data_IF_219176333766
#
_entry.id   IF_219176333766
#
_cell.length_a   1.000
_cell.length_b   1.000
_cell.length_c   1.000
_cell.angle_alpha   90.00
_cell.angle_beta   90.00
_cell.angle_gamma   90.00
#
_symmetry.space_group_name_H-M   'P 1'
#
loop_
_entity.id
_entity.type
_entity.pdbx_description
1 polymer ?
#
# COMPACT_ATOMS: atom_id res chain seq x y z
N UNK A 1 -13.36 -0.37 -12.25
CA UNK A 1 -12.08 -1.15 -11.96
C UNK A 1 -10.86 -0.33 -11.89
N UNK A 2 -10.38 -0.37 -10.48
CA UNK A 2 -8.65 0.01 -10.11
C UNK A 2 -8.34 -0.04 -11.74
N UNK A 3 -7.23 0.73 -11.91
CA UNK A 3 -6.20 0.43 -12.81
C UNK A 3 -5.15 -0.17 -12.33
N UNK A 4 -4.01 -0.70 -12.95
CA UNK A 4 -2.42 -1.37 -12.21
C UNK A 4 -2.15 -0.77 -11.75
N UNK A 5 -1.32 -1.30 -10.23
CA UNK A 5 -0.90 -0.47 -9.86
C UNK A 5 0.65 0.22 -10.15
N UNK A 6 1.21 -0.56 -11.09
CA UNK A 6 2.30 0.07 -12.09
C UNK A 6 1.92 1.38 -12.88
N UNK A 7 0.53 1.58 -13.29
CA UNK A 7 0.25 2.79 -13.75
C UNK A 7 -0.24 3.97 -12.64
N UNK A 8 -0.14 3.92 -12.20
CA UNK A 8 -0.19 4.62 -10.24
C UNK A 8 1.26 4.96 -10.34
N UNK A 9 1.89 3.98 -10.08
CA UNK A 9 3.47 4.15 -9.69
C UNK A 9 4.62 5.21 -10.81
N UNK A 10 3.83 4.39 -12.25
CA UNK A 10 4.38 5.58 -13.15
C UNK A 10 3.61 7.34 -13.50
N UNK A 11 2.73 7.14 -13.46
CA UNK A 11 1.81 8.79 -12.99
C UNK A 11 2.59 9.51 -11.87
N UNK A 12 3.07 9.18 -10.97
CA UNK A 12 3.99 9.95 -9.62
C UNK A 12 5.24 10.37 -10.71
N UNK A 13 5.60 10.25 -12.00
CA UNK A 13 6.53 10.23 -12.33
C UNK A 13 6.42 11.31 -13.21
N UNK A 14 4.79 11.41 -14.07
CA UNK A 14 4.60 12.61 -14.75
C UNK A 14 3.91 13.82 -14.49
N UNK A 15 4.22 14.06 -12.60
CA UNK A 15 3.67 15.72 -12.29
C UNK A 15 5.09 16.85 -12.96
N UNK A 16 4.34 17.46 -13.28
CA UNK A 16 4.73 18.55 -13.95
C UNK A 16 6.35 18.81 -14.38
N UNK A 17 6.84 19.07 -15.23
CA UNK A 17 7.72 19.01 -15.92
C UNK A 17 9.05 19.76 -15.49
N UNK A 18 9.46 19.63 -13.94
CA UNK A 18 10.42 19.65 -13.06
C UNK A 18 11.22 18.61 -12.81
N UNK A 19 12.43 17.86 -12.24
CA UNK A 19 13.35 17.42 -11.97
C UNK A 19 12.65 16.25 -10.44
N UNK A 20 11.99 16.67 -10.40
CA UNK A 20 11.32 16.19 -9.03
C UNK A 20 10.23 15.30 -9.15
N UNK A 21 10.21 14.15 -8.45
CA UNK A 21 8.92 13.24 -8.61
C UNK A 21 7.77 13.70 -7.45
N UNK A 22 6.96 13.62 -8.57
CA UNK A 22 5.32 14.36 -7.33
C UNK A 22 5.01 13.19 -7.15
N UNK A 23 5.26 12.84 -5.77
CA UNK A 23 4.75 11.62 -5.12
C UNK A 23 3.10 12.46 -4.20
N UNK A 24 2.43 13.57 -4.75
CA UNK A 24 1.27 13.61 -4.31
C UNK A 24 0.08 12.49 -4.29
N UNK A 25 -0.02 11.77 -5.11
CA UNK A 25 -0.65 10.89 -5.05
C UNK A 25 -0.19 9.93 -3.62
N UNK A 26 0.40 10.14 -2.88
CA UNK A 26 0.71 9.43 -1.76
C UNK A 26 0.56 10.44 -0.70
N UNK A 27 -0.32 11.18 -0.48
CA UNK A 27 -1.12 11.89 0.36
C UNK A 27 -0.06 11.82 1.64
N UNK A 28 0.77 12.91 1.57
CA UNK A 28 1.56 12.77 3.41
C UNK A 28 3.06 12.92 2.84
N UNK A 29 4.16 12.96 3.73
CA UNK A 29 5.59 12.79 3.59
C UNK A 29 5.49 11.27 2.79
N UNK A 30 6.37 11.36 1.39
CA UNK A 30 6.98 10.60 0.82
C UNK A 30 7.93 10.04 1.12
N UNK A 31 7.73 8.76 1.53
CA UNK A 31 9.04 7.80 2.45
C UNK A 31 8.40 6.36 2.15
N UNK A 32 10.18 5.82 1.61
CA UNK A 32 9.89 4.50 1.42
C UNK A 32 9.10 3.79 2.09
N UNK A 33 9.29 3.62 3.45
CA UNK A 33 8.01 3.09 4.45
C UNK A 33 6.34 3.24 3.92
N UNK A 34 6.22 4.67 4.01
CA UNK A 34 4.95 5.17 3.77
C UNK A 34 4.97 4.32 2.12
N UNK A 35 5.23 4.33 1.22
CA UNK A 35 4.92 3.64 -0.62
C UNK A 35 5.12 2.24 -0.09
N UNK A 36 5.89 1.69 0.43
CA UNK A 36 6.08 0.13 0.73
C UNK A 36 4.34 -0.13 1.08
N UNK A 37 3.53 0.25 2.15
CA UNK A 37 2.65 0.15 2.69
C UNK A 37 1.51 0.96 1.78
N UNK A 38 1.27 2.07 0.94
CA UNK A 38 0.50 1.51 0.17
C UNK A 38 0.26 0.81 -0.98
N UNK A 39 1.84 0.56 -1.50
CA UNK A 39 1.89 -0.80 -2.59
C UNK A 39 1.24 -1.60 -1.75
N UNK A 40 1.06 -2.33 -0.73
CA UNK A 40 0.67 -3.19 0.09
C UNK A 40 -0.53 -3.50 0.11
N UNK A 41 -1.42 -2.13 0.63
CA UNK A 41 -2.46 -2.55 0.82
C UNK A 41 -3.65 -1.95 -0.73
N UNK A 42 -3.28 -1.19 -1.31
CA UNK A 42 -3.48 -1.39 -2.64
C UNK A 42 -3.46 -2.63 -3.85
N UNK A 43 -3.15 -3.52 -3.17
CA UNK A 43 -2.77 -4.97 -3.86
C UNK A 43 -3.74 -5.65 -2.97
N UNK A 44 -3.76 -5.75 -1.97
CA UNK A 44 -4.83 -6.11 -1.03
C UNK A 44 -6.17 -5.97 -1.24
N UNK A 45 -6.45 -4.24 -1.59
CA UNK A 45 -8.17 -3.88 -2.09
C UNK A 45 -8.21 -4.54 -3.48
N UNK A 46 -7.42 -4.77 -4.24
CA UNK A 46 -7.44 -5.04 -5.66
C UNK A 46 -7.71 -6.67 -5.93
N UNK A 47 -7.10 -7.13 -5.14
CA UNK A 47 -7.22 -9.19 -4.57
C UNK A 47 -8.62 -9.07 -3.85
N UNK A 48 -9.06 -8.40 -3.12
CA UNK A 48 -10.60 -8.56 -2.98
C UNK A 48 -11.79 -7.84 -3.35
N UNK A 49 -11.54 -7.21 -4.34
CA UNK A 49 -12.21 -6.82 -5.89
C UNK A 49 -12.06 -7.85 -6.91
N UNK A 50 -11.11 -8.97 -6.67
CA UNK A 50 -11.34 -9.77 -7.57
C UNK A 50 -10.00 -9.47 -9.12
N UNK A 51 -9.75 -8.37 -9.20
CA UNK A 51 -8.80 -7.89 -10.09
C UNK A 51 -7.64 -8.56 -10.15
N UNK A 52 -7.25 -8.74 -8.67
CA UNK A 52 -5.74 -8.99 -8.88
C UNK A 52 -4.60 -8.26 -9.11
N UNK A 53 -3.70 -8.19 -8.76
CA UNK A 53 -2.19 -7.14 -9.62
C UNK A 53 -1.22 -8.42 -10.26
N UNK A 54 -1.32 -9.40 -11.41
CA UNK A 54 -0.53 -9.96 -11.64
C UNK A 54 0.45 -9.55 -12.53
N UNK A 55 0.49 -8.19 -13.01
CA UNK A 55 1.13 -7.38 -13.52
C UNK A 55 2.35 -7.09 -12.48
N UNK A 56 2.68 -6.27 -11.11
CA UNK A 56 2.67 -5.96 -10.37
C UNK A 56 3.46 -6.98 -9.73
N UNK A 57 3.08 -8.81 -9.59
CA UNK A 57 3.62 -10.00 -9.08
C UNK A 57 5.07 -9.98 -10.36
N UNK A 58 5.00 -9.84 -11.57
CA UNK A 58 5.53 -10.03 -13.01
C UNK A 58 6.97 -9.08 -12.42
N UNK A 59 6.39 -7.95 -12.18
CA UNK A 59 7.51 -6.49 -11.75
C UNK A 59 8.23 -7.34 -10.57
N UNK A 60 7.82 -7.06 -9.64
CA UNK A 60 8.71 -8.19 -8.29
C UNK A 60 9.52 -9.11 -8.81
N UNK A 61 9.06 -10.18 -9.49
CA UNK A 61 9.91 -11.20 -10.10
C UNK A 61 10.93 -10.91 -10.87
N UNK A 62 10.99 -9.75 -11.78
CA UNK A 62 11.37 -9.38 -12.68
C UNK A 62 12.89 -8.33 -12.00
N UNK A 63 12.07 -8.01 -11.19
CA UNK A 63 13.46 -6.95 -10.20
C UNK A 63 13.83 -7.58 -9.72
N UNK A 64 13.99 -8.58 -9.13
CA UNK A 64 14.92 -10.05 -8.77
C UNK A 64 15.47 -10.54 -9.69
N UNK A 65 15.12 -10.63 -10.49
CA UNK A 65 16.06 -11.51 -11.95
C UNK A 65 17.33 -10.49 -12.62
N UNK A 66 16.26 -9.33 -12.60
CA UNK A 66 17.62 -8.49 -13.09
C UNK A 66 18.57 -8.29 -12.30
N UNK A 67 18.98 -8.63 -11.20
CA UNK A 67 19.64 -8.72 -9.85
C UNK A 67 19.80 -7.27 -9.29
N UNK A 68 18.43 -6.67 -9.27
CA UNK A 68 18.36 -5.08 -8.59
C UNK A 68 18.03 -5.79 -7.28
N UNK A 69 17.58 -7.22 -6.98
CA UNK A 69 17.41 -7.68 -5.23
C UNK A 69 18.06 -8.22 -5.15
N UNK A 70 18.24 -9.34 -3.79
CA UNK A 70 19.13 -10.61 -3.80
C UNK A 70 17.47 -11.21 -3.59
N UNK A 71 17.62 -12.42 -3.26
CA UNK A 71 16.27 -13.48 -3.50
C UNK A 71 15.76 -13.74 -1.64
N UNK A 72 14.57 -12.76 -1.68
CA UNK A 72 13.88 -13.02 -0.69
C UNK A 72 13.72 -11.65 0.24
N UNK A 73 14.72 -10.88 -0.63
CA UNK A 73 14.68 -9.18 -0.21
C UNK A 73 13.68 -8.77 -0.88
N UNK A 74 13.02 -7.74 -0.40
CA UNK A 74 11.93 -6.75 -0.97
C UNK A 74 12.58 -5.13 -1.85
N UNK A 75 12.39 -4.40 -2.67
CA UNK A 75 12.75 -3.40 -3.29
C UNK A 75 13.59 -2.24 -2.73
N UNK A 76 12.35 -2.45 -1.44
CA UNK A 76 12.56 -1.40 -0.48
C UNK A 76 14.06 -1.06 0.10
N UNK A 77 14.58 -2.20 0.70
CA UNK A 77 15.82 -2.99 0.90
C UNK A 77 16.88 -3.22 0.72
N UNK A 78 16.64 -2.98 -0.92
CA UNK A 78 18.09 -3.48 -1.63
C UNK A 78 17.98 -1.40 -2.31
N UNK A 79 17.09 -0.74 -2.47
CA UNK A 79 17.28 0.34 -2.80
C UNK A 79 17.63 1.21 -1.77
N UNK A 80 17.09 1.35 -0.60
CA UNK A 80 17.82 1.91 0.41
C UNK A 80 19.06 1.13 0.86
N UNK A 81 19.65 -0.14 0.39
CA UNK A 81 21.18 -0.42 1.04
C UNK A 81 22.11 0.09 0.15
N UNK A 82 21.43 0.34 -1.22
CA UNK A 82 22.27 0.92 -2.57
C UNK A 82 22.01 2.03 -2.45
N UNK A 83 21.86 3.43 -1.72
CA UNK A 83 21.97 4.27 -1.90
C UNK A 83 21.95 5.22 -0.51
N UNK A 84 22.80 3.89 0.47
CA UNK A 84 22.99 4.63 1.70
C UNK A 84 21.91 5.11 2.52
N UNK A 85 20.71 4.85 2.66
CA UNK A 85 19.50 5.30 3.19
C UNK A 85 18.74 5.91 2.57
N UNK A 86 19.23 7.28 1.43
CA UNK A 86 18.55 8.03 0.53
C UNK A 86 16.98 7.38 0.26
N UNK A 87 16.32 7.48 1.00
CA UNK A 87 14.79 7.43 0.53
C UNK A 87 14.27 7.77 -0.61
N UNK A 88 14.56 9.40 -1.33
CA UNK A 88 14.64 9.90 -2.66
C UNK A 88 14.90 9.06 -3.91
N UNK A 89 16.68 8.65 -3.13
CA UNK A 89 17.16 8.00 -4.75
C UNK A 89 16.08 6.70 -4.38
N UNK A 90 16.51 6.33 -4.02
CA UNK A 90 15.35 4.34 -3.45
C UNK A 90 14.16 4.50 -3.91
N UNK A 91 12.85 5.36 -4.07
CA UNK A 91 12.13 5.81 -4.40
C UNK A 91 11.80 6.35 -6.09
N UNK A 92 12.84 7.04 -6.30
CA UNK A 92 13.37 7.17 -8.27
C UNK A 92 13.79 5.61 -8.61
N UNK A 93 14.70 5.16 -7.81
CA UNK A 93 14.94 3.82 -8.20
C UNK A 93 14.05 3.05 -8.75
N UNK A 94 13.28 2.55 -7.92
CA UNK A 94 11.63 2.00 -7.89
C UNK A 94 10.91 2.39 -8.89
N UNK A 95 10.40 4.00 -9.03
CA UNK A 95 10.15 4.17 -10.02
C UNK A 95 10.99 4.27 -11.76
N UNK A 96 11.82 4.48 -11.41
CA UNK A 96 13.15 3.86 -12.76
C UNK A 96 12.85 2.41 -12.99
N UNK A 97 12.58 1.96 -12.27
CA UNK A 97 12.61 0.19 -12.42
C UNK A 97 11.09 -0.17 -12.97
N UNK A 98 9.85 0.51 -12.54
CA UNK A 98 8.72 0.06 -13.20
C UNK A 98 8.55 1.22 -14.47
N UNK A 99 9.18 1.78 -14.53
CA UNK A 99 9.67 2.32 -16.24
C UNK A 99 10.30 1.27 -17.07
N UNK A 100 11.70 0.77 -16.72
CA UNK A 100 12.61 -0.17 -17.78
C UNK A 100 11.61 -1.46 -17.63
N UNK A 101 10.98 -1.54 -16.74
CA UNK A 101 9.66 -3.24 -16.60
C UNK A 101 8.53 -3.16 -17.95
N UNK A 102 8.06 -1.35 -18.26
CA UNK A 102 7.08 -1.24 -18.60
C UNK A 102 7.87 -1.23 -20.33
N UNK A 103 8.88 -0.91 -20.66
CA UNK A 103 9.58 -1.09 -22.02
C UNK A 103 10.30 -2.02 -22.28
N UNK A 104 10.25 -3.24 -21.06
CA UNK A 104 10.26 -4.58 -21.99
C UNK A 104 9.71 -5.37 -23.27
N UNK A 105 10.14 -5.85 -24.35
CA UNK A 105 9.40 -6.16 -25.04
C UNK A 105 8.48 -7.51 -25.14
N UNK A 106 7.93 -8.12 -25.77
CA UNK A 106 6.91 -9.01 -25.10
C UNK A 106 8.25 -10.61 -25.14
N UNK A 107 8.89 -10.39 -26.23
CA UNK A 107 9.58 -11.72 -26.41
C UNK A 107 10.77 -11.53 -24.92
N UNK A 108 11.17 -10.50 -23.76
CA UNK A 108 11.57 -10.18 -22.85
C UNK A 108 11.07 -10.56 -22.11
N UNK A 109 9.60 -10.35 -21.95
CA UNK A 109 8.45 -10.86 -20.56
C UNK A 109 8.09 -12.12 -21.19
N UNK A 110 8.67 -12.83 -22.02
CA UNK A 110 7.51 -14.11 -22.34
C UNK A 110 9.27 -14.92 -21.17
N UNK A 111 10.61 -14.71 -21.32
CA UNK A 111 11.25 -15.05 -20.99
C UNK A 111 11.90 -15.20 -19.56
N UNK A 112 11.27 -14.28 -18.84
CA UNK A 112 11.14 -14.19 -17.19
C UNK A 112 10.80 -15.64 -16.75
N UNK A 113 11.75 -16.36 -15.73
CA UNK A 113 11.12 -16.98 -15.34
C UNK A 113 9.98 -17.12 -13.26
N UNK A 114 9.04 -17.24 -13.75
CA UNK A 114 7.92 -16.75 -12.81
C UNK A 114 8.20 -17.84 -11.81
N UNK A 115 8.55 -16.92 -10.41
CA UNK A 115 8.46 -17.57 -9.29
C UNK A 115 7.17 -18.06 -8.71
N UNK A 116 6.24 -17.59 -9.01
CA UNK A 116 4.86 -18.49 -8.99
C UNK A 116 4.44 -19.66 -9.54
N UNK A 117 5.26 -19.88 -10.21
CA UNK A 117 4.82 -21.00 -11.48
C UNK A 117 3.41 -20.75 -12.49
N UNK A 118 3.22 -20.41 -13.95
CA UNK A 118 2.43 -20.22 -14.36
C UNK A 118 3.06 -19.91 -15.62
N UNK A 119 2.31 -19.37 -16.77
CA UNK A 119 2.51 -18.93 -18.19
C UNK A 119 2.68 -17.12 -17.71
N UNK A 120 3.12 -16.68 -18.63
CA UNK A 120 3.03 -14.76 -18.56
C UNK A 120 1.74 -14.58 -18.10
N UNK A 121 1.10 -13.39 -17.67
CA UNK A 121 0.09 -13.24 -17.12
C UNK A 121 -0.53 -12.76 -18.46
N UNK A 122 -1.33 -13.46 -19.11
CA UNK A 122 -2.33 -13.65 -20.08
C UNK A 122 -3.71 -11.85 -19.64
N UNK A 123 -3.50 -11.34 -20.20
CA UNK A 123 -4.41 -9.85 -20.15
C UNK A 123 -5.94 -10.34 -19.55
N UNK A 124 -5.81 -9.84 -18.19
CA UNK A 124 -6.92 -10.33 -17.36
C UNK A 124 -8.41 -9.45 -18.00
N UNK A 125 -9.14 -10.78 -18.62
CA UNK A 125 -10.60 -10.64 -18.96
C UNK A 125 -11.37 -10.14 -17.83
N UNK A 126 -11.74 -8.66 -17.48
CA UNK A 126 -12.81 -8.49 -17.02
C UNK A 126 -13.97 -8.89 -16.08
N UNK A 127 -13.26 -9.26 -14.98
CA UNK A 127 -14.14 -10.12 -14.02
C UNK A 127 -15.09 -9.17 -13.48
N UNK A 128 -16.31 -9.64 -13.07
CA UNK A 128 -17.29 -8.57 -12.68
C UNK A 128 -16.96 -8.27 -11.32
N UNK A 129 -16.65 -7.20 -11.21
CA UNK A 129 -16.40 -6.59 -9.45
C UNK A 129 -17.39 -7.40 -8.67
N UNK A 130 -16.44 -8.19 -7.54
CA UNK A 130 -17.21 -9.17 -6.76
C UNK A 130 -18.31 -8.08 -6.22
N UNK A 131 -19.52 -8.28 -5.66
CA UNK A 131 -20.16 -7.66 -5.27
C UNK A 131 -20.12 -7.52 -3.96
N UNK A 132 -19.11 -7.70 -3.03
CA UNK A 132 -18.65 -7.34 -1.76
C UNK A 132 -17.37 -7.20 -1.56
N UNK A 133 -17.14 -5.85 -2.12
CA UNK A 133 -15.75 -4.95 -1.20
C UNK A 133 -15.67 -5.11 -0.04
N UNK A 134 -14.59 -6.02 0.92
CA UNK A 134 -14.45 -5.87 2.21
C UNK A 134 -14.25 -4.31 2.62
N UNK A 135 -15.01 -3.41 3.63
CA UNK A 135 -14.29 -2.15 3.92
C UNK A 135 -13.06 -2.31 5.05
N UNK A 136 -12.56 -1.21 4.55
CA UNK A 136 -11.38 -1.00 5.31
C UNK A 136 -11.21 -1.33 6.65
N UNK A 137 -12.42 -0.80 6.85
CA UNK A 137 -12.15 -0.98 8.95
C UNK A 137 -12.29 -3.09 9.20
N UNK A 138 -13.02 -3.45 8.59
CA UNK A 138 -13.19 -5.10 8.62
C UNK A 138 -11.59 -5.11 8.43
N UNK A 139 -10.82 -5.26 7.41
CA UNK A 139 -9.42 -5.71 7.40
C UNK A 139 -8.58 -4.88 8.37
N UNK A 140 -9.18 -3.88 9.17
CA UNK A 140 -7.87 -3.43 10.05
C UNK A 140 -8.49 -4.13 11.42
N UNK A 141 -10.37 -4.80 11.50
CA UNK A 141 -10.38 -5.48 12.94
C UNK A 141 -10.13 -7.04 12.57
N UNK A 142 -9.57 -7.51 11.58
CA UNK A 142 -8.96 -8.80 11.19
C UNK A 142 -7.56 -8.89 11.19
N UNK A 143 -6.85 -7.74 11.67
CA UNK A 143 -5.50 -7.82 11.64
C UNK A 143 -5.28 -8.05 12.62
N UNK A 144 -6.38 -6.85 13.44
CA UNK A 144 -6.01 -7.04 15.23
C UNK A 144 -6.41 -8.49 15.84
N UNK A 145 -7.39 -8.79 14.98
CA UNK A 145 -7.60 -10.38 15.91
C UNK A 145 -6.87 -11.31 15.09
N UNK A 146 -6.23 -11.25 14.35
CA UNK A 146 -4.96 -12.44 13.84
C UNK A 146 -3.60 -11.72 14.63
N UNK A 147 -3.40 -10.65 14.94
CA UNK A 147 -2.46 -10.43 15.62
C UNK A 147 -0.85 -10.10 14.95
N UNK A 148 -1.04 -10.39 13.57
CA UNK A 148 -0.11 -11.03 13.02
C UNK A 148 0.24 -9.31 11.60
N UNK A 149 0.48 -8.16 12.54
CA UNK A 149 0.35 -6.90 11.72
C UNK A 149 1.37 -7.03 10.46
N UNK A 150 2.82 -7.05 11.04
CA UNK A 150 4.05 -7.74 9.63
C UNK A 150 3.09 -8.85 8.68
N UNK A 151 2.80 -9.36 9.20
CA UNK A 151 2.14 -10.12 7.82
C UNK A 151 1.43 -8.99 6.35
N UNK A 152 1.02 -8.26 6.86
CA UNK A 152 0.15 -6.99 6.25
C UNK A 152 1.08 -6.02 5.65
N UNK A 153 2.17 -5.12 6.64
CA UNK A 153 2.88 -4.51 5.88
C UNK A 153 4.31 -4.23 6.35
N UNK A 154 4.32 -5.75 6.76
CA UNK A 154 5.93 -6.11 6.89
C UNK A 154 6.60 -5.37 8.06
N UNK A 155 7.37 -4.41 8.43
CA UNK A 155 7.69 -4.04 10.03
C UNK A 155 6.86 -3.00 10.35
N UNK A 156 6.73 -3.53 11.58
CA UNK A 156 5.73 -2.62 12.56
C UNK A 156 5.41 -0.94 12.18
N UNK A 157 5.60 -0.72 11.57
CA UNK A 157 6.16 1.09 11.52
C UNK A 157 4.70 1.76 10.84
N UNK A 158 4.34 2.85 11.95
CA UNK A 158 3.46 3.72 11.53
C UNK A 158 3.01 4.14 10.22
N UNK A 159 4.10 4.68 9.60
CA UNK A 159 4.29 5.26 7.87
C UNK A 159 3.73 4.45 7.08
N UNK A 160 4.44 2.15 7.51
CA UNK A 160 3.56 1.85 6.35
C UNK A 160 2.27 1.28 6.44
N UNK A 161 1.56 1.59 8.03
CA UNK A 161 0.22 1.41 8.22
C UNK A 161 -0.41 2.55 7.53
N UNK A 162 -0.58 3.17 7.69
CA UNK A 162 -0.29 4.74 7.30
C UNK A 162 -0.76 4.39 5.45
N UNK A 163 0.67 4.05 5.03
CA UNK A 163 0.68 3.73 3.41
C UNK A 163 -0.28 3.13 3.34
N UNK A 164 -0.88 1.75 3.94
CA UNK A 164 -1.67 0.83 4.03
C UNK A 164 -2.74 1.26 3.55
N UNK A 165 -3.43 2.10 4.68
CA UNK A 165 -4.94 2.34 4.19
C UNK A 165 -5.05 3.39 3.12
N UNK A 166 -3.72 4.42 3.27
CA UNK A 166 -4.13 5.19 1.90
C UNK A 166 -4.18 4.20 0.56
N UNK A 167 -3.54 2.93 0.46
CA UNK A 167 -3.22 2.39 -0.63
C UNK A 167 -4.35 1.27 -1.42
N UNK A 168 -5.54 1.10 0.11
CA UNK A 168 -6.70 0.75 0.04
C UNK A 168 -8.05 1.50 -0.29
N UNK A 169 -7.78 2.47 0.39
CA UNK A 169 -8.84 3.42 0.12
C UNK A 169 -8.82 4.34 -1.43
N UNK A 170 -7.48 4.27 -1.73
CA UNK A 170 -7.65 5.11 -3.21
C UNK A 170 -7.62 3.88 -4.07
N UNK A 171 -7.87 2.97 -4.08
CA UNK A 171 -7.89 1.37 -4.76
C UNK A 171 -9.81 1.62 -4.93
N UNK A 172 -10.58 1.39 -3.61
CA UNK A 172 -11.29 1.43 -3.95
C UNK A 172 -12.25 2.59 -4.44
N UNK A 173 -11.15 3.89 -3.67
CA UNK A 173 -11.74 4.91 -4.96
C UNK A 173 -12.17 4.86 -6.10
N UNK A 174 -10.80 4.65 -6.75
CA UNK A 174 -10.62 4.20 -8.40
C UNK A 174 -11.30 3.04 -8.68
N UNK A 175 -11.74 2.09 -7.88
CA UNK A 175 -13.00 1.19 -8.27
C UNK A 175 -14.71 1.73 -8.37
N UNK A 176 -14.79 2.95 -7.84
CA UNK A 176 -16.08 3.72 -7.61
C UNK A 176 -17.00 3.51 -6.62
N UNK A 177 -16.18 2.68 -5.16
CA UNK A 177 -16.77 2.65 -4.25
C UNK A 177 -15.87 3.56 -2.88
N UNK A 178 -17.10 3.92 -2.39
CA UNK A 178 -16.62 4.71 -0.97
C UNK A 178 -16.90 4.25 0.47
N UNK A 179 -16.06 4.19 0.87
CA UNK A 179 -15.77 3.63 2.39
C UNK A 179 -16.70 4.22 2.91
N UNK A 180 -17.96 4.37 3.44
CA UNK A 180 -18.76 5.64 4.38
C UNK A 180 -17.94 4.87 5.56
N UNK A 181 -17.58 3.76 6.30
CA UNK A 181 -17.44 3.25 7.22
C UNK A 181 -16.45 3.84 7.94
N UNK A 182 -15.38 3.56 7.06
CA UNK A 182 -14.21 4.47 7.59
C UNK A 182 -13.77 5.88 7.81
N UNK A 183 -14.56 6.26 6.90
CA UNK A 183 -14.66 7.97 6.87
C UNK A 183 -15.39 8.32 8.17
N UNK A 184 -16.53 7.44 8.85
CA UNK A 184 -17.30 7.64 10.27
C UNK A 184 -16.83 7.52 11.25
N UNK A 185 -15.46 6.09 10.96
CA UNK A 185 -14.38 5.64 12.04
C UNK A 185 -13.37 6.90 12.70
N UNK A 186 -12.82 7.70 10.51
CA UNK A 186 -11.70 9.01 11.39
C UNK A 186 -12.39 10.32 11.93
N UNK A 187 -13.68 10.10 11.65
CA UNK A 187 -14.70 11.62 12.09
C UNK A 187 -14.88 10.52 13.58
N UNK A 188 -15.24 9.75 13.99
CA UNK A 188 -15.39 9.25 15.70
C UNK A 188 -13.87 9.71 15.98
N UNK A 189 -12.67 9.06 15.49
CA UNK A 189 -11.55 9.69 16.47
C UNK A 189 -11.40 11.02 16.87
N UNK A 190 -11.78 12.18 15.86
CA UNK A 190 -11.57 13.57 16.22
C UNK A 190 -12.80 14.17 17.13
N UNK A 191 -14.04 13.35 16.93
CA UNK A 191 -15.28 13.64 17.96
C UNK A 191 -14.95 13.09 19.47
N UNK A 192 -14.09 11.89 19.31
CA UNK A 192 -13.70 11.60 20.99
C UNK A 192 -12.58 12.40 21.20
N UNK A 193 -12.07 13.18 20.69
CA UNK A 193 -10.40 13.59 20.64
C UNK A 193 -9.35 12.36 20.94
N UNK A 194 -9.61 11.61 20.70
CA UNK A 194 -8.63 10.83 20.23
C UNK A 194 -7.78 10.66 19.36
N UNK A 195 -8.14 11.74 18.78
CA UNK A 195 -7.03 12.47 17.75
C UNK A 195 -7.11 13.48 17.45
N UNK A 196 -6.46 14.77 18.14
CA UNK A 196 -6.79 16.08 18.28
C UNK A 196 -7.05 16.38 16.57
N UNK A 197 -7.36 18.18 16.92
CA UNK A 197 -8.15 18.47 15.56
C UNK A 197 -6.76 18.89 14.48
N UNK A 198 -6.88 18.60 13.59
CA UNK A 198 -5.21 19.24 12.67
C UNK A 198 -4.37 18.47 12.39
N UNK A 199 -4.70 17.32 13.40
CA UNK A 199 -3.56 15.95 14.01
C UNK A 199 -3.90 14.68 12.99
N UNK A 200 -3.00 13.99 12.82
CA UNK A 200 -3.13 12.62 11.86
C UNK A 200 -3.38 11.81 12.86
N UNK A 201 -3.84 10.83 13.01
CA UNK A 201 -3.55 9.09 13.79
C UNK A 201 -2.68 9.07 14.24
N UNK A 202 -1.19 9.02 13.10
CA UNK A 202 0.02 8.52 13.03
C UNK A 202 0.54 9.22 14.08
N UNK A 203 0.64 10.73 14.22
CA UNK A 203 0.93 11.29 15.09
C UNK A 203 0.70 11.46 16.34
N UNK A 204 -0.33 11.74 16.90
CA UNK A 204 -1.24 11.69 17.83
C UNK A 204 -1.05 10.35 18.73
N UNK A 205 -0.88 8.94 18.19
CA UNK A 205 -0.51 7.79 18.35
C UNK A 205 0.48 7.16 18.88
N UNK A 206 1.60 7.62 17.71
CA UNK A 206 2.88 8.06 18.16
C UNK A 206 3.63 8.62 19.10
N UNK A 207 3.36 10.11 19.00
CA UNK A 207 3.70 10.82 20.49
C UNK A 207 2.56 9.91 22.00
N UNK A 208 1.88 9.45 21.73
CA UNK A 208 1.20 8.99 22.88
C UNK A 208 2.03 7.93 23.43
N UNK A 209 2.31 6.78 22.41
CA UNK A 209 3.17 5.59 22.62
C UNK A 209 5.10 5.93 22.56
N UNK A 210 5.33 6.97 23.00
CA UNK A 210 6.84 7.64 23.04
C UNK A 210 7.60 7.27 21.81
N UNK A 211 7.31 6.97 20.49
CA UNK A 211 7.79 6.41 19.50
C UNK A 211 7.83 5.08 19.15
N UNK A 212 7.09 4.69 20.10
CA UNK A 212 6.83 3.16 19.84
C UNK A 212 6.06 2.89 18.42
N UNK A 213 6.22 2.51 17.57
CA UNK A 213 5.71 2.49 16.37
C UNK A 213 4.20 1.19 16.36
N UNK A 214 4.76 0.31 16.90
CA UNK A 214 4.06 -0.99 16.73
C UNK A 214 2.71 -0.72 18.44
N UNK A 215 3.10 -0.27 19.04
CA UNK A 215 2.08 0.30 20.00
C UNK A 215 1.57 1.42 19.33
N UNK A 216 1.64 2.36 19.15
CA UNK A 216 0.68 3.00 17.86
C UNK A 216 -0.12 2.55 16.97
N UNK A 217 0.26 1.45 16.38
CA UNK A 217 -0.52 0.65 15.30
C UNK A 217 -1.43 -0.30 16.24
N UNK A 218 -1.30 -0.81 17.36
CA UNK A 218 -2.46 -1.49 18.11
C UNK A 218 -2.90 -0.47 18.68
N UNK A 219 -2.69 0.97 18.89
CA UNK A 219 -3.67 2.10 19.49
C UNK A 219 -4.96 2.08 18.60
N UNK A 220 -4.50 1.83 17.13
CA UNK A 220 -5.24 2.26 16.15
C UNK A 220 -6.16 1.24 15.81
N UNK A 221 -5.76 0.07 15.93
CA UNK A 221 -6.55 -0.98 16.29
C UNK A 221 -7.75 -1.26 17.19
N UNK A 222 -7.24 -0.96 18.16
CA UNK A 222 -8.04 -1.13 19.49
C UNK A 222 -9.28 -0.04 19.39
N UNK A 223 -8.93 1.30 18.99
CA UNK A 223 -9.84 1.80 18.51
C UNK A 223 -10.95 1.65 16.86
N UNK A 224 -10.30 1.30 16.55
CA UNK A 224 -11.40 0.24 15.55
C UNK A 224 -12.67 -0.62 16.29
N UNK A 225 -12.11 -1.20 16.76
CA UNK A 225 -12.81 -2.19 17.86
C UNK A 225 -13.77 -1.75 18.47
N UNK A 226 -13.07 -0.35 19.02
CA UNK A 226 -14.19 -0.25 20.26
C UNK A 226 -15.17 0.83 19.57
N UNK A 227 -15.12 1.52 18.31
CA UNK A 227 -16.18 2.01 17.49
C UNK A 227 -16.94 1.10 17.00
N UNK A 228 -16.11 0.02 16.10
CA UNK A 228 -17.55 -1.34 15.94
C UNK A 228 -18.21 -1.15 16.95
N UNK A 229 -17.99 -1.67 18.39
CA UNK A 229 -18.72 -2.32 19.42
C UNK A 229 -19.76 -1.16 19.38
N UNK A 230 -19.21 0.05 19.70
CA UNK A 230 -20.44 1.14 19.14
C UNK A 230 -21.32 1.36 18.61
N UNK A 231 -21.20 1.03 17.88
CA UNK A 231 -21.86 0.96 16.27
C UNK A 231 -22.94 0.00 16.06
N UNK A 232 -22.66 -1.35 16.74
CA UNK A 232 -23.42 -2.32 16.68
C UNK A 232 -24.52 -2.27 17.91
N UNK A 233 -24.01 -1.43 18.67
CA UNK A 233 -24.76 -1.35 20.13
C UNK A 233 -25.95 -0.24 20.15
N UNK A 234 -26.08 0.50 19.23
CA UNK A 234 -26.99 1.22 18.32
C UNK A 234 -28.34 0.51 17.44
#
# INVERSE_FOLDING_TARGET
MPPPLLDLVLQARSGTGRRELDFELFEGQPGVSRTVGFTAGYLDCSGDLGVGDREHSAFDGWIQEAGKTLPGQGWWSAFLQKFDSDERQALRAYVDAASEFRALSPAALASLTWRYGGSPPEPAIPRTLAATSRALLDVLLEMRRVGRILMYIGDARVERMAGYIDGYRLCLSLAGLKDEEYLRFERWLQDTSRVPLGHTWEDAFLQAAHGDHEAAIHRLLDCGAEFRALSSAC
#
